data_IF_756958878082
#
_entry.id   IF_756958878082
#
_cell.length_a   1.000
_cell.length_b   1.000
_cell.length_c   1.000
_cell.angle_alpha   90.00
_cell.angle_beta   90.00
_cell.angle_gamma   90.00
#
_symmetry.space_group_name_H-M   'P 1'
#
loop_
_entity.id
_entity.type
_entity.pdbx_description
1 polymer ?
#
# COMPACT_ATOMS: atom_id res chain seq x y z
N UNK A 1 5.05 20.05 20.93
CA UNK A 1 6.27 19.14 20.35
C UNK A 1 6.57 18.37 21.09
N UNK A 2 5.49 17.11 20.90
CA UNK A 2 6.05 15.53 21.73
C UNK A 2 6.41 14.64 20.15
N UNK A 3 5.49 15.30 19.03
CA UNK A 3 5.91 14.72 17.65
C UNK A 3 7.68 14.91 17.33
N UNK A 4 8.27 15.85 17.56
CA UNK A 4 9.47 15.99 16.93
C UNK A 4 10.70 14.91 17.85
N UNK A 5 10.30 14.86 19.32
CA UNK A 5 10.85 13.12 19.52
C UNK A 5 10.69 12.05 19.36
N UNK A 6 8.76 12.12 19.44
CA UNK A 6 8.42 10.25 18.60
C UNK A 6 9.30 9.82 17.37
N UNK A 7 9.33 11.35 16.45
CA UNK A 7 9.84 10.90 14.85
C UNK A 7 11.11 10.51 15.05
N UNK A 8 12.05 10.95 16.18
CA UNK A 8 13.49 10.99 16.47
C UNK A 8 13.14 9.05 17.07
N UNK A 9 12.38 8.69 18.06
CA UNK A 9 12.30 7.21 18.43
C UNK A 9 11.86 6.51 17.44
N UNK A 10 11.38 6.77 16.57
CA UNK A 10 10.73 5.96 15.22
C UNK A 10 11.72 5.53 14.77
N UNK A 11 12.08 6.59 13.84
CA UNK A 11 13.12 6.63 12.59
C UNK A 11 14.60 5.70 13.68
N UNK A 12 14.96 5.83 14.75
CA UNK A 12 15.95 4.95 15.45
C UNK A 12 15.62 3.46 15.35
N UNK A 13 14.49 3.46 15.29
CA UNK A 13 13.87 1.74 15.72
C UNK A 13 13.76 1.19 14.27
N UNK A 14 13.38 1.84 13.42
CA UNK A 14 13.71 1.24 12.09
C UNK A 14 14.58 1.18 11.41
N UNK A 15 15.63 2.23 12.22
CA UNK A 15 17.19 2.17 11.51
C UNK A 15 18.20 0.87 12.19
N UNK A 16 17.47 0.75 13.40
CA UNK A 16 17.84 -0.48 14.41
C UNK A 16 17.20 -1.58 14.23
N UNK A 17 16.38 -1.70 13.68
CA UNK A 17 15.65 -3.04 12.92
C UNK A 17 16.69 -3.88 11.78
N UNK A 18 16.44 -2.40 10.39
CA UNK A 18 17.13 -2.90 9.51
C UNK A 18 18.59 -3.62 9.83
N UNK A 19 18.98 -2.91 10.66
CA UNK A 19 20.76 -3.55 11.08
C UNK A 19 21.19 -4.43 11.75
N UNK A 20 20.10 -5.14 12.35
CA UNK A 20 19.98 -6.43 12.74
C UNK A 20 19.89 -7.59 11.67
N UNK A 21 20.93 -8.74 11.50
CA UNK A 21 21.04 -9.50 10.74
C UNK A 21 19.78 -10.33 10.99
N UNK A 22 19.11 -10.52 9.57
CA UNK A 22 18.17 -11.10 9.34
C UNK A 22 18.34 -12.79 10.51
N UNK A 23 17.72 -12.63 11.05
CA UNK A 23 17.39 -14.51 11.48
C UNK A 23 16.47 -14.91 10.65
N UNK A 24 17.73 -15.75 9.75
CA UNK A 24 16.82 -17.15 8.83
C UNK A 24 15.93 -17.62 10.06
N UNK A 25 14.81 -16.79 10.29
CA UNK A 25 13.26 -17.96 10.57
C UNK A 25 13.30 -18.50 9.32
N UNK A 26 13.54 -20.24 9.27
CA UNK A 26 13.15 -20.81 8.34
C UNK A 26 11.73 -21.22 8.87
N UNK A 27 10.97 -20.29 8.00
CA UNK A 27 9.18 -20.24 8.01
C UNK A 27 8.91 -21.98 7.52
N UNK A 28 8.83 -22.76 7.59
CA UNK A 28 8.41 -24.02 7.74
C UNK A 28 7.20 -23.30 6.81
N UNK A 29 6.94 -24.15 5.46
CA UNK A 29 5.81 -23.75 4.60
C UNK A 29 4.61 -23.70 5.57
N UNK A 30 3.86 -22.29 5.52
CA UNK A 30 2.99 -22.03 6.18
C UNK A 30 2.02 -22.43 4.42
N UNK A 31 1.84 -24.13 4.39
CA UNK A 31 0.62 -24.40 3.72
C UNK A 31 -0.44 -22.92 3.31
N UNK A 32 -0.45 -22.67 1.88
CA UNK A 32 -1.22 -22.33 1.82
C UNK A 32 -2.93 -22.13 2.11
N UNK A 33 -3.23 -20.82 3.42
CA UNK A 33 -4.37 -21.16 3.61
C UNK A 33 -5.21 -20.87 2.63
N UNK A 34 -6.34 -21.86 2.14
CA UNK A 34 -7.32 -21.88 1.54
C UNK A 34 -8.38 -21.18 1.86
N UNK A 35 -7.80 -19.73 1.52
CA UNK A 35 -9.21 -18.89 1.85
C UNK A 35 -10.34 -18.85 0.61
N UNK A 36 -10.98 -20.04 1.34
CA UNK A 36 -12.51 -20.51 0.45
C UNK A 36 -12.75 -18.78 0.37
N UNK A 37 -12.37 -17.49 0.18
CA UNK A 37 -13.60 -16.57 -0.41
C UNK A 37 -14.34 -17.02 -1.55
N UNK A 38 -15.62 -17.31 -1.25
CA UNK A 38 -16.46 -17.52 -2.03
C UNK A 38 -16.16 -16.86 -3.15
N UNK A 39 -15.87 -17.03 -4.68
CA UNK A 39 -15.82 -16.54 -5.88
C UNK A 39 -16.62 -16.08 -6.32
N UNK A 40 -17.46 -14.79 -5.84
CA UNK A 40 -17.88 -13.89 -7.29
C UNK A 40 -17.19 -13.88 -8.04
N UNK A 41 -16.80 -14.70 -8.95
CA UNK A 41 -16.07 -14.29 -10.28
C UNK A 41 -16.16 -12.76 -10.34
N UNK A 42 -15.92 -12.13 -10.12
CA UNK A 42 -15.98 -10.73 -10.63
C UNK A 42 -14.78 -10.22 -11.14
N UNK A 43 -14.93 -10.55 -12.72
CA UNK A 43 -13.77 -10.39 -13.41
C UNK A 43 -13.35 -9.03 -13.56
N UNK A 44 -14.36 -8.01 -13.57
CA UNK A 44 -13.41 -6.33 -13.03
C UNK A 44 -13.01 -6.19 -11.78
N UNK A 45 -12.89 -6.57 -10.58
CA UNK A 45 -12.12 -6.81 -9.65
C UNK A 45 -10.84 -7.50 -9.79
N UNK A 46 -10.67 -8.15 -10.41
CA UNK A 46 -9.77 -9.34 -10.89
C UNK A 46 -8.65 -8.10 -12.08
N UNK A 47 -9.28 -7.67 -12.89
CA UNK A 47 -8.50 -7.20 -13.48
C UNK A 47 -7.87 -5.61 -12.64
N UNK A 48 -8.57 -5.10 -11.90
CA UNK A 48 -8.61 -3.72 -11.08
C UNK A 48 -7.61 -4.23 -10.32
N UNK A 49 -7.55 -5.29 -9.44
CA UNK A 49 -5.99 -6.07 -8.78
C UNK A 49 -4.97 -6.21 -9.64
N UNK A 50 -5.15 -7.03 -10.75
CA UNK A 50 -3.98 -7.37 -11.41
C UNK A 50 -3.36 -5.70 -12.11
N UNK A 51 -4.56 -4.54 -12.55
CA UNK A 51 -3.83 -3.23 -12.96
C UNK A 51 -2.56 -2.66 -11.97
N UNK A 52 -2.89 -2.46 -10.46
CA UNK A 52 -2.81 -2.20 -9.67
C UNK A 52 -1.27 -2.49 -9.13
N UNK A 53 -1.14 -3.94 -9.29
CA UNK A 53 0.13 -4.49 -9.22
C UNK A 53 1.01 -3.93 -10.08
N UNK A 54 0.92 -3.37 -11.63
CA UNK A 54 1.75 -2.96 -11.86
C UNK A 54 2.32 -1.46 -11.63
N UNK A 55 1.48 -0.58 -10.82
CA UNK A 55 1.94 0.46 -10.32
C UNK A 55 3.22 0.74 -9.62
N UNK A 56 4.23 1.81 -9.70
CA UNK A 56 4.97 1.71 -9.06
C UNK A 56 4.98 1.84 -7.51
N UNK A 57 5.63 1.22 -6.46
CA UNK A 57 5.58 1.22 -5.41
C UNK A 57 4.74 2.32 -4.70
N UNK A 58 5.30 3.25 -4.69
CA UNK A 58 4.54 4.54 -3.58
C UNK A 58 2.54 4.28 -4.60
N UNK A 59 2.59 4.53 -5.53
CA UNK A 59 1.35 4.54 -6.68
C UNK A 59 0.07 3.59 -5.87
N UNK A 60 0.94 2.21 -5.94
CA UNK A 60 0.06 1.17 -5.53
C UNK A 60 -0.20 1.04 -3.86
N UNK A 61 0.84 1.77 -3.14
CA UNK A 61 0.30 2.04 -1.45
C UNK A 61 -0.54 2.78 -1.18
N UNK A 62 -0.47 4.19 -2.29
CA UNK A 62 -1.73 5.22 -2.00
C UNK A 62 -3.05 4.71 -2.29
N UNK A 63 -3.18 3.71 -3.64
CA UNK A 63 -4.34 3.84 -4.21
C UNK A 63 -4.87 2.56 -3.03
N UNK A 64 -3.93 1.38 -2.90
CA UNK A 64 -4.29 0.43 -1.79
C UNK A 64 -5.21 0.90 -0.24
N UNK A 65 -4.16 2.06 0.22
CA UNK A 65 -4.89 2.07 1.60
C UNK A 65 -6.02 3.36 1.26
N UNK A 66 -6.38 3.76 0.10
CA UNK A 66 -7.51 4.87 -0.29
C UNK A 66 -8.10 3.93 -0.09
N UNK A 67 -8.51 2.67 -0.81
CA UNK A 67 -9.36 1.43 -1.12
C UNK A 67 -10.04 0.85 0.19
N UNK A 68 -9.10 0.41 1.39
CA UNK A 68 -9.13 0.12 2.42
C UNK A 68 -9.86 1.02 3.53
N UNK A 69 -10.03 2.29 3.07
CA UNK A 69 -11.05 3.46 3.47
C UNK A 69 -10.22 4.21 4.51
N UNK A 70 -8.81 4.30 3.74
CA UNK A 70 -8.06 5.50 5.08
C UNK A 70 -8.43 7.14 4.53
N UNK A 71 -8.15 8.06 4.93
CA UNK A 71 -8.70 9.47 4.61
C UNK A 71 -7.39 9.82 4.02
N UNK A 72 -7.62 10.73 3.06
CA UNK A 72 -5.95 11.22 2.26
C UNK A 72 -5.39 11.73 3.15
N UNK A 73 -5.48 11.98 4.50
CA UNK A 73 -4.96 12.62 5.15
C UNK A 73 -3.57 11.86 6.42
N UNK A 74 -4.59 10.70 6.53
CA UNK A 74 -3.59 9.82 6.79
C UNK A 74 -3.01 9.07 6.54
N UNK A 75 -3.62 8.88 4.60
CA UNK A 75 -2.61 8.36 3.70
C UNK A 75 -1.09 9.27 3.83
N UNK A 76 -1.56 10.70 3.49
CA UNK A 76 0.04 11.64 3.26
C UNK A 76 0.92 11.45 4.87
N UNK A 77 0.23 11.19 5.83
CA UNK A 77 1.15 11.05 7.08
C UNK A 77 2.01 10.23 6.82
N UNK A 78 1.40 8.55 6.69
CA UNK A 78 2.14 7.71 6.66
C UNK A 78 3.13 7.63 5.24
N UNK A 79 2.33 8.10 4.27
CA UNK A 79 3.33 8.32 2.69
C UNK A 79 4.57 9.12 3.26
N UNK A 80 4.48 10.08 3.86
CA UNK A 80 5.49 11.39 4.20
C UNK A 80 4.81 12.01 3.25
N UNK A 81 3.96 12.36 2.53
CA UNK A 81 3.78 13.43 1.90
C UNK A 81 2.43 14.70 2.09
N UNK A 82 2.44 15.55 1.36
CA UNK A 82 1.39 16.30 2.01
C UNK A 82 -0.15 15.83 1.37
N UNK A 83 -0.98 16.57 2.47
CA UNK A 83 -2.69 15.99 1.90
C UNK A 83 -2.93 16.39 0.41
N UNK A 84 -2.55 17.38 0.04
CA UNK A 84 -2.82 18.35 -0.83
C UNK A 84 -2.07 17.11 -2.46
N UNK A 85 -0.64 16.76 -1.98
CA UNK A 85 0.21 15.56 -3.09
C UNK A 85 -0.88 14.52 -3.06
N UNK A 86 -0.72 14.20 -1.99
CA UNK A 86 -1.44 12.76 -2.08
C UNK A 86 -2.74 12.57 -2.94
N UNK A 87 -3.91 13.83 -2.59
CA UNK A 87 -5.06 13.64 -3.17
C UNK A 87 -4.87 13.80 -5.12
N UNK A 88 -3.68 14.98 -5.54
CA UNK A 88 -3.67 14.74 -6.55
C UNK A 88 -3.17 13.49 -7.36
N UNK A 89 -1.77 12.53 -6.27
CA UNK A 89 -1.40 11.49 -7.17
C UNK A 89 -2.94 10.32 -6.84
N UNK A 90 -3.30 10.47 -6.17
CA UNK A 90 -4.62 9.71 -5.96
C UNK A 90 -5.76 10.05 -7.18
N UNK A 91 -5.99 10.84 -7.42
CA UNK A 91 -6.73 11.43 -8.67
C UNK A 91 -6.11 10.77 -10.20
N UNK A 92 -5.08 11.52 -10.37
CA UNK A 92 -4.10 10.55 -11.24
C UNK A 92 -3.48 9.28 -11.43
N UNK A 93 -3.73 8.27 -10.25
CA UNK A 93 -3.51 6.82 -10.23
C UNK A 93 -5.14 6.93 -10.36
N UNK A 94 -6.14 6.89 -10.17
CA UNK A 94 -7.30 6.61 -10.47
C UNK A 94 -7.81 6.89 -11.88
N UNK A 95 -7.30 8.09 -12.52
CA UNK A 95 -7.45 8.50 -14.23
C UNK A 95 -6.43 7.24 -15.10
N UNK A 96 -5.22 6.94 -14.66
CA UNK A 96 -5.11 5.99 -14.80
C UNK A 96 -5.34 4.51 -15.37
N UNK A 97 -5.40 3.99 -13.57
CA UNK A 97 -6.48 3.13 -13.67
C UNK A 97 -7.83 2.48 -14.71
N UNK A 98 -8.50 3.73 -15.17
CA UNK A 98 -9.60 3.82 -15.73
C UNK A 98 -9.06 3.98 -17.16
N UNK A 99 -8.24 4.39 -17.73
CA UNK A 99 -7.56 4.29 -18.61
C UNK A 99 -7.60 2.76 -18.98
N UNK A 100 -6.89 2.26 -18.74
CA UNK A 100 -6.00 0.98 -18.63
C UNK A 100 -7.48 0.06 -19.00
N UNK A 101 -7.96 0.28 -17.86
CA UNK A 101 -9.11 -0.77 -17.92
C UNK A 101 -10.29 -0.69 -18.83
N UNK A 102 -10.61 0.14 -19.69
CA UNK A 102 -10.97 0.75 -20.82
C UNK A 102 -10.25 0.28 -21.89
N UNK A 103 -8.82 -0.11 -22.00
CA UNK A 103 -8.33 -1.03 -22.88
C UNK A 103 -8.42 -2.61 -23.33
N UNK A 104 -8.79 -2.61 -21.83
CA UNK A 104 -9.22 -4.26 -21.78
C UNK A 104 -10.94 -4.51 -22.82
#
# INVERSE_FOLDING_TARGET
>A
KFSTWLYRVSLNTVLTFKRRPAKVVTTENFETLPVEAERTHNDEAEALYAAILELKDIDRMLITLHLDGYENEEIADMAGLTKNNTAVKLHRIKEGLIRKLKDF
#
